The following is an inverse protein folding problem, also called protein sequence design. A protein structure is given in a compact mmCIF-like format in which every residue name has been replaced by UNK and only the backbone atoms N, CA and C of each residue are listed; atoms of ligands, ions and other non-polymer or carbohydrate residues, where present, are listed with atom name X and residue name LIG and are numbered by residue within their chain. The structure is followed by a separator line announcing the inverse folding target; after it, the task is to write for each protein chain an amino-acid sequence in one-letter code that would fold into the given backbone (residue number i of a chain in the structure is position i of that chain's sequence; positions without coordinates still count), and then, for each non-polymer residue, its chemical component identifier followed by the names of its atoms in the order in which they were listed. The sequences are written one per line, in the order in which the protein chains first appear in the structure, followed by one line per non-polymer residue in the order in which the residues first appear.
data_IF_156516976652
#
_entry.id   IF_156516976652
#
_cell.length_a   1.000
_cell.length_b   1.000
_cell.length_c   1.000
_cell.angle_alpha   90.00
_cell.angle_beta   90.00
_cell.angle_gamma   90.00
#
_symmetry.space_group_name_H-M   'P 1'
#
loop_
_entity.id
_entity.type
_entity.pdbx_description
1 polymer ?
#
# COMPACT_ATOMS: atom_id res chain seq x y z
N UNK A 1 4.43 -9.41 -9.48
CA UNK A 1 5.42 -10.17 -10.79
C UNK A 1 6.59 -10.46 -10.52
N UNK A 2 7.31 -10.06 -9.38
CA UNK A 2 8.68 -10.82 -9.11
C UNK A 2 9.02 -11.52 -8.16
N UNK A 3 8.10 -11.59 -7.64
CA UNK A 3 7.65 -12.78 -6.36
C UNK A 3 7.54 -13.97 -7.65
N UNK A 4 6.88 -14.11 -8.23
CA UNK A 4 6.82 -15.07 -9.35
C UNK A 4 7.48 -15.47 -10.09
N UNK A 5 8.47 -14.47 -10.62
CA UNK A 5 9.64 -15.17 -11.78
C UNK A 5 10.85 -15.23 -10.98
N UNK A 6 10.99 -15.18 -9.41
CA UNK A 6 11.72 -15.57 -8.12
C UNK A 6 10.83 -17.15 -8.22
N UNK A 7 9.67 -17.43 -7.73
CA UNK A 7 9.17 -18.72 -7.73
C UNK A 7 9.41 -19.41 -8.99
N UNK A 8 9.62 -19.00 -10.29
CA UNK A 8 9.70 -20.31 -11.20
C UNK A 8 11.06 -20.32 -11.24
N UNK A 9 12.31 -19.58 -10.60
CA UNK A 9 13.92 -19.70 -10.53
C UNK A 9 13.90 -20.76 -9.67
N UNK A 10 12.93 -20.55 -8.49
CA UNK A 10 13.57 -21.97 -7.32
C UNK A 10 12.24 -23.04 -8.22
N UNK A 11 12.14 -22.73 -8.99
CA UNK A 11 11.31 -24.33 -9.45
C UNK A 11 12.39 -25.18 -10.06
N UNK A 12 13.17 -24.35 -11.09
CA UNK A 12 13.62 -24.79 -11.84
C UNK A 12 15.27 -25.19 -11.04
N UNK A 13 15.88 -24.38 -9.86
CA UNK A 13 16.64 -24.76 -9.06
C UNK A 13 16.50 -26.34 -8.43
N UNK A 14 15.41 -26.55 -8.52
CA UNK A 14 15.20 -27.77 -7.44
C UNK A 14 14.84 -28.90 -8.38
N UNK A 15 15.01 -28.83 -10.07
CA UNK A 15 15.08 -29.84 -10.94
C UNK A 15 13.42 -29.66 -11.80
N UNK A 16 12.55 -29.01 -11.22
CA UNK A 16 11.09 -28.68 -12.22
C UNK A 16 11.36 -28.01 -13.26
N UNK A 17 10.31 -28.20 -14.14
CA UNK A 17 10.22 -27.20 -15.55
C UNK A 17 9.35 -26.31 -14.86
N UNK A 18 9.43 -24.95 -14.98
CA UNK A 18 8.80 -23.81 -14.04
C UNK A 18 8.31 -23.23 -15.59
N UNK A 19 6.81 -22.82 -15.49
CA UNK A 19 5.46 -21.96 -16.06
C UNK A 19 6.37 -21.12 -16.04
N UNK A 20 5.53 -20.15 -17.31
CA UNK A 20 5.59 -18.76 -17.51
C UNK A 20 5.31 -17.57 -15.87
N UNK A 21 6.29 -17.11 -15.35
CA UNK A 21 5.84 -15.99 -14.25
C UNK A 21 3.98 -15.35 -14.09
N UNK A 22 4.00 -14.97 -15.08
CA UNK A 22 2.76 -14.15 -15.54
C UNK A 22 1.77 -15.62 -15.18
N UNK A 23 1.57 -16.80 -15.51
CA UNK A 23 0.86 -18.01 -15.22
C UNK A 23 0.89 -18.34 -14.14
N UNK A 24 1.82 -18.45 -13.04
CA UNK A 24 1.73 -18.25 -11.69
C UNK A 24 1.07 -16.71 -11.17
N UNK A 25 1.23 -15.67 -11.79
CA UNK A 25 0.30 -14.72 -11.50
C UNK A 25 -0.55 -14.69 -11.20
N UNK A 26 -1.32 -15.22 -12.36
CA UNK A 26 -3.13 -15.29 -12.82
C UNK A 26 -3.47 -16.38 -11.95
N UNK A 27 -2.89 -17.58 -11.51
CA UNK A 27 -3.37 -18.81 -11.17
C UNK A 27 -3.11 -17.95 -9.26
N UNK A 28 -2.44 -17.38 -8.85
CA UNK A 28 -2.49 -16.46 -7.94
C UNK A 28 -3.64 -15.69 -7.07
N UNK A 29 -3.89 -15.17 -8.37
CA UNK A 29 -4.79 -14.00 -8.38
C UNK A 29 -6.39 -14.75 -8.75
N UNK A 30 -6.38 -15.78 -9.06
CA UNK A 30 -7.56 -16.61 -9.36
C UNK A 30 -8.05 -16.86 -7.66
N UNK A 31 -7.19 -17.62 -7.35
CA UNK A 31 -6.93 -18.36 -5.93
C UNK A 31 -7.12 -17.20 -4.69
N UNK A 32 -6.70 -16.05 -5.20
CA UNK A 32 -7.15 -15.18 -3.86
C UNK A 32 -8.55 -14.76 -4.47
N UNK A 33 -8.95 -13.97 -5.28
CA UNK A 33 -10.34 -13.98 -5.64
C UNK A 33 -11.34 -15.20 -5.30
N UNK A 34 -11.35 -16.02 -5.53
CA UNK A 34 -11.83 -17.36 -4.53
C UNK A 34 -12.01 -17.45 -3.18
N UNK A 35 -10.78 -16.42 -2.22
CA UNK A 35 -11.05 -16.71 -1.04
C UNK A 35 -11.69 -15.70 -0.25
N UNK A 36 -11.75 -14.41 -1.02
CA UNK A 36 -11.82 -12.98 -0.70
C UNK A 36 -13.66 -12.80 -1.53
N UNK A 37 -13.72 -13.74 -2.19
CA UNK A 37 -14.97 -14.16 -2.55
C UNK A 37 -16.52 -13.10 -1.63
N UNK A 38 -16.24 -13.84 -0.17
CA UNK A 38 -17.27 -13.34 0.47
C UNK A 38 -17.24 -12.13 1.48
N UNK A 39 -15.96 -11.58 1.47
CA UNK A 39 -15.69 -10.32 1.90
C UNK A 39 -15.91 -9.07 0.98
N UNK A 40 -16.14 -9.61 -0.76
CA UNK A 40 -15.97 -8.81 -1.34
C UNK A 40 -17.71 -8.44 -1.81
N UNK A 41 -18.22 -9.43 -2.01
CA UNK A 41 -19.84 -9.70 -2.16
C UNK A 41 -20.96 -8.85 -0.60
N UNK A 42 -19.87 -9.14 0.40
CA UNK A 42 -20.44 -8.43 1.66
C UNK A 42 -20.91 -7.43 1.67
N UNK A 43 -19.29 -6.76 1.11
CA UNK A 43 -19.43 -5.00 1.20
C UNK A 43 -20.19 -4.53 -0.19
N UNK A 44 -20.56 -5.60 -0.85
CA UNK A 44 -21.11 -5.31 -2.11
C UNK A 44 -22.86 -5.03 -1.63
N UNK A 45 -23.29 -5.87 -1.06
CA UNK A 45 -24.73 -6.07 -0.27
C UNK A 45 -24.80 -5.10 0.75
N UNK A 46 -23.42 -4.47 1.62
CA UNK A 46 -23.59 -3.38 2.74
C UNK A 46 -24.23 -4.76 3.72
N UNK A 47 -23.77 -5.64 3.47
CA UNK A 47 -23.96 -6.62 5.03
C UNK A 47 -22.86 -6.34 6.22
N UNK A 48 -21.32 -6.02 5.34
CA UNK A 48 -20.50 -5.75 6.20
C UNK A 48 -20.00 -3.95 6.01
N UNK A 49 -19.40 -3.68 7.34
CA UNK A 49 -19.48 -2.23 7.06
C UNK A 49 -17.94 -2.30 6.17
N UNK A 50 -17.53 -1.25 5.80
CA UNK A 50 -15.60 -0.92 5.33
C UNK A 50 -15.17 -1.18 5.88
N UNK A 51 -15.24 -0.35 7.69
CA UNK A 51 -14.18 -0.26 8.20
C UNK A 51 -13.74 -1.24 9.07
N UNK A 52 -14.43 -2.49 9.09
CA UNK A 52 -13.82 -3.74 9.37
C UNK A 52 -12.80 -4.50 8.40
N UNK A 53 -12.67 -3.64 7.28
CA UNK A 53 -11.51 -4.18 6.34
C UNK A 53 -10.56 -2.94 6.15
N UNK A 54 -10.41 -1.82 7.11
CA UNK A 54 -9.24 -0.53 6.79
C UNK A 54 -8.74 -0.87 7.91
N UNK A 55 -8.10 -0.31 8.02
CA UNK A 55 -6.64 0.07 9.08
C UNK A 55 -7.36 1.06 9.85
N UNK A 56 -7.17 0.63 11.42
CA UNK A 56 -7.69 1.51 12.70
C UNK A 56 -7.02 2.99 12.14
N UNK A 57 -8.57 4.26 11.99
CA UNK A 57 -8.04 5.60 11.98
C UNK A 57 -8.28 5.97 10.50
N UNK A 58 -7.89 4.93 9.32
CA UNK A 58 -7.63 5.31 8.01
C UNK A 58 -8.46 6.56 7.60
N UNK A 59 -9.96 6.60 7.70
CA UNK A 59 -10.55 7.50 7.25
C UNK A 59 -10.21 9.19 7.94
N UNK A 60 -10.09 9.38 9.16
CA UNK A 60 -9.52 10.21 9.80
C UNK A 60 -7.98 10.71 9.81
N UNK A 61 -7.28 9.76 8.75
CA UNK A 61 -6.01 10.39 8.42
C UNK A 61 -6.79 10.84 6.89
N UNK A 62 -7.19 10.34 5.82
CA UNK A 62 -7.56 11.12 4.84
C UNK A 62 -8.40 12.37 4.94
N UNK A 63 -8.95 12.66 5.80
CA UNK A 63 -9.77 13.37 5.98
C UNK A 63 -9.04 14.57 6.52
N UNK A 64 -7.90 14.35 7.42
CA UNK A 64 -6.86 15.12 7.79
C UNK A 64 -5.66 15.85 6.78
N UNK A 65 -5.51 14.71 5.87
CA UNK A 65 -5.14 14.77 4.65
C UNK A 65 -5.32 16.03 4.19
N UNK A 66 -6.49 15.26 3.78
CA UNK A 66 -7.32 16.48 2.59
C UNK A 66 -7.70 17.53 3.51
N UNK A 67 -8.43 17.80 4.42
CA UNK A 67 -8.69 19.23 4.88
C UNK A 67 -7.17 20.28 4.88
N UNK A 68 -6.14 19.77 5.16
CA UNK A 68 -4.71 20.40 4.91
C UNK A 68 -4.40 20.64 3.42
N UNK A 69 -5.16 20.77 2.32
CA UNK A 69 -5.11 20.61 1.24
C UNK A 69 -4.10 19.71 0.22
N UNK A 70 -3.61 18.71 0.73
CA UNK A 70 -2.87 17.45 0.72
C UNK A 70 -3.49 16.85 -0.86
N UNK A 71 -2.29 16.77 -1.45
CA UNK A 71 -2.72 15.77 -3.04
C UNK A 71 -2.20 14.54 -2.69
N UNK A 72 -3.52 13.34 -2.57
CA UNK A 72 -3.53 12.46 -1.89
C UNK A 72 -3.30 11.25 -3.31
N UNK A 73 -2.17 10.13 -3.05
CA UNK A 73 -2.52 9.17 -4.38
C UNK A 73 -2.17 7.92 -3.58
N UNK A 74 -2.42 6.94 -4.16
CA UNK A 74 -2.75 5.29 -3.50
C UNK A 74 -2.03 4.43 -5.14
N UNK A 75 -0.80 4.21 -4.13
CA UNK A 75 -0.07 3.12 -4.74
C UNK A 75 0.09 1.56 -4.21
N UNK A 76 -0.46 0.73 -5.24
CA UNK A 76 -0.45 -0.84 -4.82
C UNK A 76 0.31 -1.41 -5.45
N UNK A 77 1.11 -2.43 -4.98
CA UNK A 77 1.54 -3.39 -5.73
C UNK A 77 0.57 -4.92 -6.35
N UNK A 78 -0.99 -4.25 -6.16
CA UNK A 78 -2.16 -5.11 -6.47
C UNK A 78 -2.25 -4.59 -7.93
N UNK A 79 -2.70 -5.97 -8.86
CA UNK A 79 -3.17 -5.34 -10.52
C UNK A 79 -4.20 -3.75 -9.89
N UNK A 80 -3.89 -3.04 -10.68
CA UNK A 80 -4.71 -1.46 -10.97
C UNK A 80 -6.60 -1.73 -10.78
N UNK A 81 -6.92 -2.58 -11.67
CA UNK A 81 -8.28 -2.81 -11.38
C UNK A 81 -8.95 -3.53 -10.36
N UNK A 82 -7.94 -4.32 -9.42
CA UNK A 82 -8.38 -4.56 -8.46
C UNK A 82 -8.52 -3.50 -7.26
N UNK A 83 -6.71 -2.92 -7.10
CA UNK A 83 -7.17 -1.41 -6.60
C UNK A 83 -8.25 -0.78 -6.75
N UNK A 84 -8.44 -0.09 -7.78
CA UNK A 84 -9.76 1.05 -7.93
C UNK A 84 -10.81 -0.40 -7.42
N UNK A 85 -11.22 -1.15 -7.57
CA UNK A 85 -12.58 -2.05 -7.34
C UNK A 85 -12.37 -1.77 -5.85
N UNK A 86 -11.50 -2.30 -5.20
CA UNK A 86 -11.45 -2.46 -3.65
C UNK A 86 -11.44 -0.90 -2.83
N UNK A 87 -10.50 0.19 -3.52
CA UNK A 87 -11.11 1.16 -3.14
C UNK A 87 -12.26 1.82 -2.92
N UNK A 88 -13.10 1.57 -3.74
CA UNK A 88 -14.57 1.56 -4.25
C UNK A 88 -15.11 1.23 -3.07
N UNK A 89 -15.18 -0.31 -3.10
CA UNK A 89 -15.74 -0.69 -2.30
C UNK A 89 -15.56 -0.46 -0.37
N UNK A 90 -14.17 0.00 -0.26
CA UNK A 90 -14.19 0.14 1.48
C UNK A 90 -14.25 1.88 1.31
N UNK A 91 -14.53 2.62 0.17
CA UNK A 91 -15.35 4.05 0.47
C UNK A 91 -14.55 5.25 0.45
N UNK A 92 -13.19 4.50 0.01
CA UNK A 92 -12.15 5.77 0.01
C UNK A 92 -11.47 5.90 -1.36
N UNK A 93 -11.65 5.74 -2.64
CA UNK A 93 -11.91 5.96 -3.53
C UNK A 93 -11.57 7.78 -4.15
N UNK A 94 -12.48 8.10 -3.58
CA UNK A 94 -13.28 9.46 -3.52
C UNK A 94 -12.07 10.42 -3.60
N UNK A 95 -10.57 9.83 -1.68
CA UNK A 95 -10.05 10.91 -1.79
C UNK A 95 -9.16 10.92 -2.48
N UNK A 96 -8.93 9.76 -3.30
CA UNK A 96 -7.95 9.67 -4.70
C UNK A 96 -8.08 10.28 -5.88
N UNK A 97 -9.04 9.85 -6.12
CA UNK A 97 -9.65 10.82 -7.29
C UNK A 97 -9.13 9.63 -8.42
N UNK A 98 -8.68 10.39 -9.50
CA UNK A 98 -8.00 9.74 -10.47
C UNK A 98 -6.48 9.07 -9.98
N UNK A 99 -5.93 8.81 -8.81
CA UNK A 99 -4.63 9.20 -8.77
C UNK A 99 -4.39 7.74 -7.58
N UNK A 100 -5.01 6.89 -8.12
CA UNK A 100 -5.17 5.21 -7.89
C UNK A 100 -4.27 4.77 -9.06
N UNK A 101 -3.11 4.08 -8.84
CA UNK A 101 -2.14 3.34 -9.28
C UNK A 101 -2.23 1.80 -8.93
N UNK A 102 -1.75 0.84 -9.74
CA UNK A 102 -1.28 -0.40 -9.39
C UNK A 102 -0.65 -1.28 -10.59
N UNK A 103 -0.48 -1.99 -9.84
CA UNK A 103 0.68 -2.47 -10.89
C UNK A 103 -0.53 -3.18 -12.26
N UNK A 104 0.83 -3.41 -13.48
CA UNK A 104 0.29 -4.04 -14.89
C UNK A 104 0.85 -5.11 -15.15
N UNK A 105 0.19 -5.31 -16.34
CA UNK A 105 0.73 -7.08 -16.46
C UNK A 105 1.60 -7.15 -17.40
N UNK A 106 2.57 -5.60 -18.23
CA UNK A 106 3.56 -5.01 -18.66
C UNK A 106 4.67 -4.40 -17.60
N UNK A 107 4.94 -5.58 -16.52
CA UNK A 107 5.58 -4.88 -14.99
C UNK A 107 6.61 -3.88 -15.08
N UNK A 108 7.34 -4.30 -16.46
CA UNK A 108 8.62 -3.05 -17.00
C UNK A 108 7.98 -1.93 -16.87
N UNK A 109 7.31 -1.43 -16.60
CA UNK A 109 6.16 0.20 -16.86
C UNK A 109 5.49 0.17 -15.79
N UNK A 110 5.73 -0.41 -14.83
CA UNK A 110 5.37 -0.09 -13.66
C UNK A 110 6.14 -0.84 -12.13
N UNK A 111 6.64 0.49 -11.53
CA UNK A 111 7.26 0.71 -10.42
C UNK A 111 6.21 1.46 -8.95
N UNK A 112 6.47 1.35 -7.92
CA UNK A 112 6.60 2.16 -7.06
C UNK A 112 7.00 3.35 -7.35
N UNK A 113 8.17 3.35 -7.22
CA UNK A 113 9.65 4.18 -7.57
C UNK A 113 8.95 5.24 -8.90
N UNK A 114 8.41 4.18 -9.75
CA UNK A 114 8.28 5.15 -11.34
C UNK A 114 7.15 5.74 -10.83
N UNK A 115 6.11 5.57 -9.86
CA UNK A 115 5.28 6.31 -9.03
C UNK A 115 5.14 7.49 -8.82
N UNK A 116 6.50 6.96 -7.63
CA UNK A 116 6.63 8.60 -6.66
C UNK A 116 7.63 9.77 -8.09
N UNK A 117 8.32 8.83 -8.73
CA UNK A 117 9.00 10.03 -9.96
C UNK A 117 7.98 10.80 -10.71
N UNK A 118 7.16 10.01 -11.16
CA UNK A 118 5.68 10.64 -12.05
C UNK A 118 5.35 11.86 -11.06
N UNK A 119 5.15 11.90 -9.76
CA UNK A 119 4.38 12.48 -8.82
C UNK A 119 5.36 13.83 -8.77
N UNK A 120 6.40 13.50 -8.16
CA UNK A 120 7.62 14.76 -8.16
C UNK A 120 7.64 15.65 -9.35
N UNK A 121 7.49 14.74 -10.32
CA UNK A 121 7.37 15.49 -12.06
C UNK A 121 6.63 16.38 -12.44
N UNK A 122 5.04 15.54 -11.99
CA UNK A 122 4.05 16.24 -12.22
C UNK A 122 3.48 17.45 -11.60
N UNK A 123 3.75 17.32 -10.08
CA UNK A 123 3.64 18.67 -9.53
C UNK A 123 4.60 19.30 -9.13
N UNK A 124 5.60 19.33 -9.64
CA UNK A 124 6.51 20.31 -9.99
C UNK A 124 7.56 20.55 -7.95
N UNK A 125 7.46 19.34 -7.58
CA UNK A 125 7.35 19.45 -6.31
C UNK A 125 9.11 18.82 -5.68
N UNK A 126 9.84 18.78 -5.02
CA UNK A 126 11.06 18.00 -4.53
C UNK A 126 10.38 16.92 -3.33
N UNK A 127 11.34 15.80 -3.27
CA UNK A 127 11.31 14.91 -2.41
C UNK A 127 10.92 15.50 -1.01
N UNK A 128 11.43 16.61 -0.84
CA UNK A 128 11.18 16.98 0.65
C UNK A 128 9.91 17.19 1.16
N UNK A 129 9.38 17.62 -0.53
CA UNK A 129 7.79 17.93 -0.10
C UNK A 129 6.62 16.46 -0.13
N UNK A 130 7.18 15.25 -0.29
CA UNK A 130 6.47 13.69 0.01
C UNK A 130 6.44 13.31 0.99
N UNK A 131 5.41 13.33 1.47
CA UNK A 131 4.66 12.33 2.56
C UNK A 131 4.58 10.65 2.24
N UNK A 132 5.02 9.49 2.79
CA UNK A 132 4.81 8.28 2.09
C UNK A 132 4.25 7.64 3.44
N UNK A 133 2.94 7.34 3.39
CA UNK A 133 2.39 6.16 4.24
C UNK A 133 2.42 4.60 3.80
N UNK A 134 3.36 3.57 4.53
CA UNK A 134 2.88 2.39 4.03
C UNK A 134 3.85 1.05 4.91
N UNK A 135 3.54 0.19 4.28
CA UNK A 135 3.66 -1.33 5.50
C UNK A 135 5.14 -2.29 5.16
N UNK A 136 5.04 -1.58 3.72
CA UNK A 136 6.38 -2.60 2.97
C UNK A 136 7.93 -1.64 2.79
N UNK A 137 8.90 -2.60 2.76
CA UNK A 137 10.51 -2.11 2.78
C UNK A 137 10.38 -0.99 1.60
N UNK A 138 9.83 -1.40 0.18
CA UNK A 138 10.23 -1.01 -0.83
C UNK A 138 8.95 0.57 -0.57
N UNK A 139 8.63 0.72 -0.35
CA UNK A 139 7.96 2.05 -0.76
C UNK A 139 8.49 2.98 0.58
N UNK A 140 9.12 2.41 1.65
CA UNK A 140 10.29 2.99 2.15
C UNK A 140 11.41 3.56 1.95
N UNK A 141 12.06 2.41 1.74
CA UNK A 141 12.89 2.97 0.76
C UNK A 141 13.01 4.12 -0.45
N UNK A 142 12.03 3.81 -0.98
CA UNK A 142 11.76 4.40 -2.54
C UNK A 142 11.89 6.25 -1.87
N UNK A 143 10.62 6.24 -0.65
CA UNK A 143 10.64 7.60 -0.08
C UNK A 143 11.93 8.27 0.54
N UNK A 144 12.77 7.44 0.88
CA UNK A 144 14.52 7.95 1.53
C UNK A 144 15.32 8.50 0.26
N UNK A 145 14.76 7.56 -0.76
CA UNK A 145 15.74 7.74 -1.92
C UNK A 145 15.60 9.09 -2.62
N UNK A 146 14.46 9.70 -2.41
CA UNK A 146 13.85 11.14 -3.07
C UNK A 146 14.21 12.12 -1.71
N UNK A 147 14.46 11.84 -0.73
CA UNK A 147 14.68 12.62 0.37
C UNK A 147 13.13 12.67 1.21
N UNK A 148 11.75 12.06 0.82
CA UNK A 148 10.84 12.32 1.36
C UNK A 148 11.05 11.97 2.97
N UNK A 149 9.67 11.97 3.70
CA UNK A 149 9.37 11.63 4.83
C UNK A 149 8.83 10.30 4.97
N UNK A 150 9.28 9.38 5.72
CA UNK A 150 8.32 7.95 5.34
C UNK A 150 7.47 7.91 6.91
N UNK A 151 6.75 7.39 6.45
CA UNK A 151 5.93 6.82 7.55
C UNK A 151 5.56 5.35 7.59
N UNK A 152 5.89 4.71 8.34
CA UNK A 152 6.41 3.65 7.96
C UNK A 152 5.06 2.92 9.28
N UNK A 153 3.53 1.76 8.57
CA UNK A 153 2.54 1.30 9.31
C UNK A 153 3.00 -0.30 9.58
N UNK A 154 3.45 -0.22 10.92
CA UNK A 154 3.56 -1.73 11.30
C UNK A 154 2.48 -2.23 12.06
N UNK A 155 1.36 -2.71 11.44
CA UNK A 155 0.13 -3.55 12.42
C UNK A 155 0.33 -4.37 12.54
N UNK A 156 -0.27 -5.06 13.43
CA UNK A 156 -0.79 -6.67 13.62
C UNK A 156 -1.91 -6.87 13.23
N UNK A 157 -1.66 -7.44 11.92
CA UNK A 157 -3.03 -7.57 11.19
C UNK A 157 -3.91 -8.69 11.68
N UNK A 158 -3.11 -9.94 12.72
CA UNK A 158 -4.26 -10.70 13.13
C UNK A 158 -4.85 -10.05 14.12
N UNK A 159 -4.67 -9.16 15.09
CA UNK A 159 -5.24 -8.41 15.52
C UNK A 159 -5.78 -6.85 15.42
N UNK A 160 -6.26 -6.83 14.03
CA UNK A 160 -6.45 -5.34 13.41
C UNK A 160 -7.82 -4.26 14.72
N UNK A 161 -6.95 -3.06 14.46
CA UNK A 161 -7.29 -2.43 15.98
C UNK A 161 -6.86 -2.86 16.99
N UNK A 162 -6.09 -3.26 17.46
CA UNK A 162 -5.35 -3.64 18.48
C UNK A 162 -4.70 -2.13 18.93
N UNK A 163 -3.53 -1.78 18.22
CA UNK A 163 -2.99 -0.22 18.40
C UNK A 163 -1.63 -1.06 19.08
N UNK A 164 -0.72 -2.70 18.89
CA UNK A 164 0.27 -3.42 19.02
C UNK A 164 1.01 -3.17 17.77
N UNK A 165 1.92 -3.32 17.80
CA UNK A 165 3.06 -3.42 16.65
C UNK A 165 3.58 -4.55 16.50
N UNK A 166 3.29 -5.13 14.90
CA UNK A 166 4.30 -6.03 14.25
C UNK A 166 5.47 -5.91 14.50
N UNK A 167 5.99 -6.30 15.65
CA UNK A 167 7.73 -6.28 16.18
C UNK A 167 8.78 -6.66 14.88
N UNK A 168 8.20 -7.58 13.79
CA UNK A 168 9.01 -7.75 12.90
C UNK A 168 8.77 -7.34 12.01
N UNK A 169 7.59 -6.35 11.53
CA UNK A 169 7.89 -5.18 10.24
C UNK A 169 8.33 -4.28 11.10
N UNK A 170 8.14 -3.75 12.32
CA UNK A 170 8.88 -2.49 12.85
C UNK A 170 10.04 -2.59 12.71
N UNK A 171 10.65 -3.60 12.76
CA UNK A 171 12.03 -3.55 12.91
C UNK A 171 13.03 -3.45 11.31
N UNK A 172 12.39 -4.40 10.58
CA UNK A 172 12.37 -4.07 9.12
C UNK A 172 12.26 -2.83 8.53
N UNK A 173 11.18 -2.15 9.17
CA UNK A 173 10.75 -0.69 8.49
C UNK A 173 11.75 0.15 8.64
N UNK A 174 11.94 0.39 9.83
CA UNK A 174 13.45 0.95 10.94
C UNK A 174 14.01 0.80 9.95
N UNK A 175 14.58 -0.21 9.67
CA UNK A 175 16.30 -0.81 9.61
C UNK A 175 16.39 -0.39 7.73
N UNK A 176 15.62 -0.04 7.11
CA UNK A 176 15.04 0.76 5.67
C UNK A 176 14.87 2.19 5.93
N UNK A 177 15.01 2.49 6.96
CA UNK A 177 14.99 4.34 7.33
C UNK A 177 13.77 5.15 7.26
N UNK A 178 12.75 4.47 7.54
CA UNK A 178 11.38 5.00 8.32
C UNK A 178 11.64 5.87 8.92
N UNK A 179 11.23 7.26 8.97
CA UNK A 179 11.50 8.30 10.31
C UNK A 179 10.34 7.88 11.21
N UNK A 180 9.41 8.24 11.04
CA UNK A 180 7.98 7.36 11.93
C UNK A 180 7.90 6.26 12.15
N UNK A 181 7.34 5.24 12.88
CA UNK A 181 6.80 4.00 12.64
C UNK A 181 5.97 4.11 13.50
N UNK A 182 4.10 3.49 13.02
CA UNK A 182 3.04 3.64 13.61
C UNK A 182 2.38 2.22 13.61
N UNK A 183 1.59 1.65 14.80
CA UNK A 183 0.84 0.61 14.75
C UNK A 183 -0.06 1.01 13.63
N UNK A 184 -1.12 2.05 13.83
CA UNK A 184 -1.91 2.17 12.69
C UNK A 184 -2.34 4.02 12.76
N UNK A 185 -3.41 4.11 12.24
CA UNK A 185 -3.46 5.56 12.38
C UNK A 185 -4.85 6.41 13.28
N UNK A 186 -4.95 5.87 14.54
CA UNK A 186 -5.92 6.30 15.55
C UNK A 186 -5.26 7.85 16.01
N UNK A 187 -4.37 7.74 15.81
CA UNK A 187 -3.91 9.02 16.46
C UNK A 187 -3.08 10.09 15.37
N UNK A 188 -4.23 10.17 14.21
CA UNK A 188 -3.91 10.91 12.33
C UNK A 188 -3.45 12.23 13.30
N UNK A 189 -4.16 12.98 13.87
CA UNK A 189 -3.82 14.67 14.10
C UNK A 189 -2.73 14.65 15.21
N UNK A 190 -1.96 13.92 15.96
CA UNK A 190 -1.10 14.33 16.51
C UNK A 190 0.28 13.72 15.71
N UNK A 191 -0.27 12.90 14.85
CA UNK A 191 0.96 12.07 13.82
C UNK A 191 0.95 13.48 13.00
N UNK A 192 0.57 14.25 12.10
CA UNK A 192 0.30 15.43 11.28
C UNK A 192 0.93 16.76 11.75
N UNK A 193 0.47 16.61 13.09
CA UNK A 193 1.78 17.87 13.95
C UNK A 193 2.92 17.78 14.07
N UNK A 194 3.19 16.18 14.16
CA UNK A 194 5.01 15.76 14.69
C UNK A 194 5.44 16.44 13.02
N UNK A 195 4.68 15.89 11.98
CA UNK A 195 5.18 16.32 11.01
C UNK A 195 5.25 17.55 10.35
N UNK A 196 4.28 17.92 10.72
CA UNK A 196 4.40 19.36 10.40
C UNK A 196 4.76 20.46 11.55
N UNK A 197 5.73 19.66 12.34
CA UNK A 197 6.93 20.54 13.55
C UNK A 197 6.27 21.29 14.18
N UNK A 198 4.90 20.80 14.82
CA UNK A 198 4.05 21.83 15.66
C UNK A 198 4.21 20.74 16.83
#
# INVERSE_FOLDING_TARGET
IYQMIRFAERVADRGGTPEDPLEYKHEYLRRLEKRINSRVAGLQRGEVSPNQYLLHGSLDLLNALKSRGMQLYLASGTDEVYVKREAKLLGVAEYFGKHIHGALDNYKNFSKRQVIDRILKKNQVSGEQLLIFGDGYVEIEDCKNVGGLAVAVASDEANNGSGEFDEWKRNRLLGVGADIVIPDYRDAELLLNVVEGK
#
